data_IF_098302527115
#
_entry.id   IF_098302527115
#
_cell.length_a   1.000
_cell.length_b   1.000
_cell.length_c   1.000
_cell.angle_alpha   90.00
_cell.angle_beta   90.00
_cell.angle_gamma   90.00
#
_symmetry.space_group_name_H-M   'P 1'
#
loop_
_entity.id
_entity.type
_entity.pdbx_description
1 polymer ?
#
# COMPACT_ATOMS: atom_id res chain seq x y z
N UNK A 1 12.51 -9.00 -19.68
CA UNK A 1 11.61 -7.76 -19.56
C UNK A 1 10.44 -8.05 -18.71
N UNK A 2 10.25 -6.88 -17.41
CA UNK A 2 8.95 -6.39 -16.51
C UNK A 2 8.04 -6.46 -17.18
N UNK A 3 6.96 -7.39 -17.20
CA UNK A 3 5.45 -7.04 -17.66
C UNK A 3 5.15 -6.25 -16.40
N UNK A 4 4.37 -4.68 -17.19
CA UNK A 4 4.02 -3.93 -16.70
C UNK A 4 2.41 -3.92 -17.02
N UNK A 5 1.52 -4.02 -15.69
CA UNK A 5 0.11 -4.40 -15.65
C UNK A 5 -0.26 -3.36 -15.14
N UNK A 6 -1.10 -1.92 -16.24
CA UNK A 6 -2.00 -0.78 -15.71
C UNK A 6 -3.49 -1.11 -16.02
N UNK A 7 -4.24 -0.62 -15.08
CA UNK A 7 -5.76 -0.70 -14.99
C UNK A 7 -6.05 1.03 -15.14
N UNK A 8 -6.80 1.37 -16.28
CA UNK A 8 -7.49 2.40 -16.35
C UNK A 8 -9.03 2.24 -16.14
N UNK A 9 -9.59 2.59 -15.32
CA UNK A 9 -10.85 2.45 -14.82
C UNK A 9 -11.84 3.74 -14.21
N UNK A 10 -12.85 3.92 -14.77
CA UNK A 10 -13.82 4.89 -14.15
C UNK A 10 -13.85 4.87 -12.34
N UNK A 11 -13.22 5.85 -11.81
CA UNK A 11 -14.02 5.89 -10.11
C UNK A 11 -15.32 4.90 -10.13
N UNK A 12 -16.55 5.79 -10.35
CA UNK A 12 -18.06 4.67 -10.69
C UNK A 12 -17.74 3.41 -10.87
N UNK A 13 -17.21 2.82 -11.91
CA UNK A 13 -17.15 0.86 -11.76
C UNK A 13 -16.25 0.63 -10.93
N UNK A 14 -17.01 0.08 -9.91
CA UNK A 14 -17.04 -0.60 -9.37
C UNK A 14 -16.09 -2.20 -9.08
N UNK A 15 -15.03 -2.40 -10.43
CA UNK A 15 -14.07 -3.65 -10.82
C UNK A 15 -13.21 -3.64 -9.69
N UNK A 16 -13.45 -4.23 -8.55
CA UNK A 16 -12.35 -4.27 -7.60
C UNK A 16 -11.77 -5.47 -7.86
N UNK A 17 -12.46 -6.91 -8.96
CA UNK A 17 -11.50 -7.84 -9.36
C UNK A 17 -10.00 -7.54 -9.96
N UNK A 18 -9.97 -6.98 -10.98
CA UNK A 18 -8.72 -6.06 -10.99
C UNK A 18 -7.52 -6.27 -9.74
N UNK A 19 -7.85 -5.17 -9.08
CA UNK A 19 -7.28 -4.83 -8.25
C UNK A 19 -6.97 -5.92 -6.88
N UNK A 20 -7.89 -6.74 -6.52
CA UNK A 20 -7.81 -7.85 -5.72
C UNK A 20 -6.87 -9.29 -6.35
N UNK A 21 -7.04 -9.09 -7.69
CA UNK A 21 -6.05 -10.15 -8.13
C UNK A 21 -4.63 -9.27 -8.43
N UNK A 22 -4.72 -7.86 -8.88
CA UNK A 22 -3.25 -7.28 -8.66
C UNK A 22 -2.53 -7.54 -7.67
N UNK A 23 -3.05 -6.92 -6.78
CA UNK A 23 -2.24 -6.76 -5.22
C UNK A 23 -2.34 -8.17 -4.84
N UNK A 24 -2.95 -9.56 -4.87
CA UNK A 24 -2.54 -10.87 -4.24
C UNK A 24 -1.52 -11.10 -5.43
N UNK A 25 -0.89 -10.98 -6.43
CA UNK A 25 -0.37 -11.02 -6.92
C UNK A 25 1.25 -10.57 -6.67
N UNK A 26 1.58 -9.74 -5.64
CA UNK A 26 2.65 -9.13 -5.32
C UNK A 26 3.43 -9.67 -4.52
N UNK A 27 2.47 -10.73 -3.82
CA UNK A 27 3.24 -11.15 -2.23
C UNK A 27 3.01 -9.69 -0.74
N UNK A 28 3.52 -10.41 -0.04
CA UNK A 28 2.86 -9.92 1.49
C UNK A 28 4.13 -8.35 1.37
N UNK A 29 5.71 -8.69 1.61
CA UNK A 29 6.63 -8.00 1.44
C UNK A 29 6.07 -6.50 0.46
N UNK A 30 6.26 -6.58 -0.59
CA UNK A 30 5.62 -5.64 -2.00
C UNK A 30 4.21 -4.54 -1.51
N UNK A 31 3.61 -5.29 -0.78
CA UNK A 31 2.16 -4.72 -0.28
C UNK A 31 2.40 -3.80 0.86
N UNK A 32 3.40 -4.30 1.74
CA UNK A 32 3.66 -3.25 3.28
C UNK A 32 4.40 -2.17 2.31
N UNK A 33 5.52 -2.40 1.36
CA UNK A 33 6.39 -1.50 0.92
C UNK A 33 5.14 -0.61 0.25
N UNK A 34 4.65 -0.97 -1.17
CA UNK A 34 3.85 0.10 -1.71
C UNK A 34 2.63 1.13 -0.41
N UNK A 35 2.57 0.54 0.40
CA UNK A 35 1.32 1.07 1.73
C UNK A 35 2.34 1.76 2.24
N UNK A 36 3.54 1.97 2.71
CA UNK A 36 4.55 2.72 3.88
C UNK A 36 4.79 3.60 3.03
N UNK A 37 4.99 3.38 1.02
CA UNK A 37 5.21 4.41 0.76
C UNK A 37 3.72 5.69 0.82
N UNK A 38 3.03 5.13 0.18
CA UNK A 38 1.66 6.07 -0.06
C UNK A 38 1.60 7.05 1.74
N UNK A 39 1.67 6.20 2.65
CA UNK A 39 1.68 6.99 4.16
C UNK A 39 2.64 8.28 4.19
N UNK A 40 3.64 7.43 3.34
CA UNK A 40 4.77 8.88 3.52
C UNK A 40 4.58 9.99 2.68
N UNK A 41 4.70 9.29 1.15
CA UNK A 41 3.95 10.37 0.34
C UNK A 41 2.91 11.60 1.12
N UNK A 42 2.48 11.01 1.88
CA UNK A 42 0.87 11.87 2.63
C UNK A 42 1.04 12.52 3.33
N UNK A 43 2.07 12.11 4.15
CA UNK A 43 2.41 12.93 5.11
C UNK A 43 3.35 14.41 4.92
N UNK A 44 4.62 13.79 3.80
CA UNK A 44 5.43 14.88 3.31
C UNK A 44 4.57 16.05 2.61
N UNK A 45 3.67 15.73 1.38
CA UNK A 45 2.56 16.65 1.32
C UNK A 45 1.90 17.49 2.30
N UNK A 46 1.33 16.91 3.36
CA UNK A 46 1.14 17.47 4.56
C UNK A 46 1.95 18.88 5.65
N UNK A 47 3.15 18.21 4.91
CA UNK A 47 4.32 19.02 5.74
C UNK A 47 4.59 18.54 6.98
N UNK A 48 3.64 17.15 7.65
CA UNK A 48 4.08 16.64 8.82
C UNK A 48 5.46 15.87 9.01
N UNK A 49 6.03 15.65 10.10
CA UNK A 49 6.65 14.35 10.13
C UNK A 49 7.38 13.16 9.49
N UNK A 50 7.24 12.83 8.69
CA UNK A 50 7.29 11.65 7.74
C UNK A 50 7.98 10.53 8.60
N UNK A 51 9.30 11.04 8.95
CA UNK A 51 9.94 9.85 9.84
C UNK A 51 9.52 9.10 10.45
N UNK A 52 8.31 9.53 11.28
CA UNK A 52 7.68 8.21 12.49
C UNK A 52 6.15 8.55 12.11
N UNK A 53 5.75 7.36 11.31
CA UNK A 53 4.22 6.64 10.89
C UNK A 53 4.07 5.74 12.08
N UNK A 54 2.95 6.80 12.76
CA UNK A 54 2.67 5.99 13.83
C UNK A 54 1.89 4.24 13.53
N UNK A 55 1.96 3.60 12.64
CA UNK A 55 2.29 2.76 12.07
C UNK A 55 3.06 1.95 12.99
N UNK A 56 4.21 1.91 12.85
CA UNK A 56 5.21 1.36 13.42
C UNK A 56 4.89 0.91 15.05
N UNK A 57 4.06 0.81 15.43
CA UNK A 57 4.25 1.15 17.09
C UNK A 57 2.92 -0.17 17.66
N UNK A 58 2.42 0.04 16.15
CA UNK A 58 1.26 -1.11 16.73
C UNK A 58 1.69 -2.81 16.24
N UNK A 59 2.50 -2.92 15.02
CA UNK A 59 3.13 -4.13 14.24
C UNK A 59 3.76 -4.51 14.88
N UNK A 60 4.40 -4.03 15.88
CA UNK A 60 5.36 -4.10 17.01
C UNK A 60 4.94 -5.36 18.11
N UNK A 61 3.33 -5.01 18.32
CA UNK A 61 2.74 -5.95 19.74
C UNK A 61 2.14 -7.33 19.08
N UNK A 62 2.35 -7.42 17.55
CA UNK A 62 1.95 -9.01 17.02
C UNK A 62 2.89 -10.01 17.91
N UNK A 63 2.44 -10.40 18.91
CA UNK A 63 2.82 -11.87 19.52
C UNK A 63 2.32 -12.69 19.13
N UNK A 64 3.33 -13.98 18.37
CA UNK A 64 2.95 -15.23 18.24
C UNK A 64 2.31 -15.34 19.51
N UNK A 65 1.07 -16.19 18.97
CA UNK A 65 0.07 -17.43 19.86
C UNK A 65 0.92 -18.75 19.65
#
# INVERSE_FOLDING_TARGET
MRKMEENYQRFTDDRRLFDIRFWQSQGDLAIFKAVTEMINDYFLIRGKNADEPRLQRTVENFRKA
#
